data_IF_041531481179
#
_entry.id   IF_041531481179
#
_cell.length_a   1.000
_cell.length_b   1.000
_cell.length_c   1.000
_cell.angle_alpha   90.00
_cell.angle_beta   90.00
_cell.angle_gamma   90.00
#
_symmetry.space_group_name_H-M   'P 1'
#
loop_
_entity.id
_entity.type
_entity.pdbx_description
1 polymer ?
#
# COMPACT_ATOMS: atom_id res chain seq x y z
N UNK A 1 -16.19 -6.59 18.28
CA UNK A 1 -14.79 -5.70 17.76
C UNK A 1 -16.13 -4.18 17.03
N UNK A 2 -15.07 -2.67 17.31
CA UNK A 2 -15.83 -1.99 16.76
C UNK A 2 -15.12 -1.50 15.32
N UNK A 3 -15.53 -1.89 13.98
CA UNK A 3 -15.16 -1.67 12.56
C UNK A 3 -14.99 -0.16 12.80
N UNK A 4 -13.62 0.17 12.49
CA UNK A 4 -13.69 1.69 12.59
C UNK A 4 -14.15 2.14 10.55
N UNK A 5 -15.01 3.46 10.14
CA UNK A 5 -14.58 3.47 9.47
C UNK A 5 -13.22 4.49 8.65
N UNK A 6 -13.17 3.87 7.11
CA UNK A 6 -11.96 4.78 6.41
C UNK A 6 -11.34 5.85 7.05
N UNK A 7 -12.16 6.38 7.05
CA UNK A 7 -11.58 8.08 7.30
C UNK A 7 -11.38 8.15 8.97
N UNK A 8 -11.79 7.37 9.56
CA UNK A 8 -10.90 7.38 11.36
C UNK A 8 -9.33 6.43 11.26
N UNK A 9 -9.11 6.17 10.43
CA UNK A 9 -7.64 5.56 10.86
C UNK A 9 -6.55 6.65 10.44
N UNK A 10 -5.58 7.10 11.30
CA UNK A 10 -4.47 8.12 11.06
C UNK A 10 -3.31 7.19 10.64
N UNK A 11 -3.17 6.06 10.83
CA UNK A 11 -1.81 5.53 10.28
C UNK A 11 -2.75 4.11 10.24
N UNK A 12 -1.97 3.74 8.61
CA UNK A 12 -1.78 2.25 7.97
C UNK A 12 -0.67 2.02 7.47
N UNK A 13 -0.19 0.24 8.42
CA UNK A 13 0.79 -0.10 7.61
C UNK A 13 0.33 -1.22 6.07
N UNK A 14 1.28 -1.29 4.89
CA UNK A 14 0.80 -2.08 4.24
C UNK A 14 2.00 -2.88 3.96
N UNK A 15 1.82 -4.19 4.27
CA UNK A 15 2.91 -5.10 3.71
C UNK A 15 2.77 -5.27 1.93
N UNK A 16 4.61 -5.54 1.89
CA UNK A 16 4.13 -5.90 0.71
C UNK A 16 4.57 -6.92 0.36
N UNK A 17 4.84 -7.99 -1.15
CA UNK A 17 5.86 -9.29 -1.33
C UNK A 17 6.29 -8.53 -2.66
N UNK A 18 6.44 -7.64 -3.72
CA UNK A 18 7.46 -6.75 -3.72
C UNK A 18 7.06 -5.24 -3.88
N UNK A 19 8.19 -4.33 -4.02
CA UNK A 19 7.83 -2.80 -4.35
C UNK A 19 8.65 -2.40 -5.17
N UNK A 20 8.90 -1.30 -5.95
CA UNK A 20 9.48 -0.71 -6.28
C UNK A 20 9.84 0.85 -5.85
N UNK A 21 11.12 1.88 -6.36
CA UNK A 21 11.28 3.14 -6.43
C UNK A 21 10.40 4.01 -6.70
N UNK A 22 8.99 3.63 -7.33
CA UNK A 22 8.29 4.61 -7.33
C UNK A 22 7.17 4.21 -6.34
N UNK A 23 7.25 3.01 -5.53
CA UNK A 23 6.05 2.62 -4.61
C UNK A 23 4.95 1.91 -5.34
N UNK A 24 5.32 1.49 -6.40
CA UNK A 24 4.31 0.33 -6.66
C UNK A 24 4.56 -0.99 -6.20
N UNK A 25 3.92 -1.13 -5.41
CA UNK A 25 3.59 -3.14 -4.69
C UNK A 25 3.09 -4.00 -5.63
N UNK A 26 3.77 -5.63 -4.98
CA UNK A 26 3.05 -6.78 -5.47
C UNK A 26 2.48 -6.91 -4.01
N UNK A 27 0.93 -7.31 -3.73
CA UNK A 27 0.40 -7.94 -2.90
C UNK A 27 0.10 -9.77 -3.44
N UNK A 28 -0.68 -10.17 -2.64
CA UNK A 28 -0.98 -11.68 -3.10
C UNK A 28 -1.75 -11.49 -4.72
N UNK A 29 -2.23 -10.32 -5.19
CA UNK A 29 -3.28 -10.53 -6.39
C UNK A 29 -5.00 -10.18 -6.13
N UNK A 30 -5.28 -10.17 -4.59
CA UNK A 30 -6.29 -9.81 -4.65
C UNK A 30 -6.91 -8.33 -4.28
N UNK A 31 -6.38 -7.30 -4.79
CA UNK A 31 -6.48 -5.63 -5.04
C UNK A 31 -6.87 -5.17 -3.38
N UNK A 32 -7.13 -5.91 -2.63
CA UNK A 32 -7.81 -5.64 -1.09
C UNK A 32 -7.24 -4.13 -1.04
N UNK A 33 -5.61 -3.88 -0.65
CA UNK A 33 -5.22 -2.61 -0.52
C UNK A 33 -5.57 -1.36 -1.37
N UNK A 34 -5.42 -1.97 -2.72
CA UNK A 34 -6.04 -0.43 -3.51
C UNK A 34 -7.16 -0.27 -3.24
N UNK A 35 -8.03 -1.48 -3.57
CA UNK A 35 -9.68 -0.72 -3.41
C UNK A 35 -9.82 -0.17 -1.50
N UNK A 36 -9.09 -0.35 -0.26
CA UNK A 36 -9.22 0.15 0.44
C UNK A 36 -8.10 1.58 0.99
N UNK A 37 -7.13 1.31 0.39
CA UNK A 37 -6.41 2.61 0.15
C UNK A 37 -7.28 4.23 -0.63
N UNK A 38 -8.03 3.34 -1.53
CA UNK A 38 -8.59 4.39 -2.13
C UNK A 38 -9.62 5.02 -1.14
N UNK A 39 -10.33 4.43 0.12
CA UNK A 39 -11.38 5.41 0.87
C UNK A 39 -10.78 5.68 1.78
N UNK A 40 -9.22 5.65 2.26
CA UNK A 40 -8.37 7.15 2.67
C UNK A 40 -8.62 8.23 2.53
N UNK A 41 -8.46 9.01 3.64
CA UNK A 41 -8.53 10.18 3.43
C UNK A 41 -6.93 11.51 3.83
N UNK A 42 -6.70 12.36 3.09
CA UNK A 42 -5.62 12.53 3.22
C UNK A 42 -5.11 12.99 4.64
N UNK A 43 -5.93 12.55 5.80
CA UNK A 43 -5.04 13.18 7.12
C UNK A 43 -4.64 11.38 7.69
N UNK A 44 -4.57 10.07 6.97
CA UNK A 44 -3.91 8.84 7.14
C UNK A 44 -3.36 9.18 6.60
N UNK A 45 -1.89 8.46 7.40
CA UNK A 45 -0.46 8.46 6.90
C UNK A 45 -0.44 6.55 6.41
N UNK A 46 0.40 6.54 5.68
CA UNK A 46 0.33 5.41 4.61
C UNK A 46 1.85 4.73 4.75
N UNK A 47 2.32 3.83 5.16
CA UNK A 47 3.58 3.28 5.23
C UNK A 47 3.92 1.75 5.00
N UNK A 48 4.32 1.87 3.63
CA UNK A 48 4.47 0.37 3.10
C UNK A 48 5.95 -0.17 3.98
N UNK A 49 5.75 -1.09 3.97
CA UNK A 49 7.07 -2.45 4.76
C UNK A 49 7.22 -3.56 4.11
N UNK A 50 8.66 -3.36 3.95
CA UNK A 50 9.07 -4.45 2.96
C UNK A 50 10.41 -4.60 3.19
N UNK A 51 10.82 -5.96 2.87
CA UNK A 51 12.22 -6.37 3.04
C UNK A 51 12.94 -5.75 2.17
N UNK A 52 14.51 -5.70 2.30
CA UNK A 52 15.36 -5.00 0.76
C UNK A 52 15.19 -5.73 0.17
N UNK A 53 15.29 -6.83 0.11
CA UNK A 53 15.13 -8.44 -1.10
C UNK A 53 13.57 -8.69 -1.75
N UNK A 54 12.42 -7.92 -1.52
CA UNK A 54 11.89 -7.33 -1.88
C UNK A 54 11.18 -6.27 -2.82
N UNK A 55 12.45 -5.03 -3.08
CA UNK A 55 12.54 -4.52 -4.36
C UNK A 55 12.86 -5.13 -5.55
N UNK A 56 11.96 -4.80 -6.37
CA UNK A 56 11.89 -5.72 -7.88
C UNK A 56 11.34 -4.39 -8.67
N UNK A 57 12.05 -4.16 -9.72
CA UNK A 57 11.94 -3.61 -10.67
C UNK A 57 11.88 -3.82 -12.12
N UNK A 58 11.31 -3.63 -13.18
CA UNK A 58 9.89 -3.03 -13.26
C UNK A 58 8.47 -4.23 -12.36
N UNK A 59 7.97 -2.79 -11.61
CA UNK A 59 6.70 -3.73 -10.98
C UNK A 59 5.43 -3.35 -11.96
N UNK A 60 5.11 -4.51 -13.04
CA UNK A 60 3.65 -4.21 -13.74
C UNK A 60 2.43 -3.47 -13.02
N UNK A 61 1.73 -2.36 -13.32
CA UNK A 61 0.91 -1.51 -12.96
C UNK A 61 -0.29 -1.09 -14.00
N UNK A 62 -1.67 -1.40 -13.12
CA UNK A 62 -2.81 -0.70 -13.49
C UNK A 62 -3.21 0.46 -13.01
N UNK A 63 -4.01 0.54 -14.07
CA UNK A 63 -5.12 2.39 -13.81
C UNK A 63 -5.62 2.25 -12.81
N UNK A 64 -6.27 0.93 -11.59
CA UNK A 64 -6.42 0.93 -10.51
C UNK A 64 -5.60 0.95 -9.36
N UNK A 65 -4.46 0.88 -9.24
CA UNK A 65 -3.09 0.02 -8.72
C UNK A 65 -2.98 1.69 -8.15
N UNK A 66 -3.03 1.88 -6.37
CA UNK A 66 -2.70 2.69 -5.93
C UNK A 66 -1.17 2.86 -5.33
N UNK A 67 -0.03 3.42 -5.81
CA UNK A 67 1.29 3.91 -5.34
C UNK A 67 1.12 4.00 -3.77
N UNK A 68 2.35 3.27 -2.89
CA UNK A 68 2.33 3.73 -1.93
C UNK A 68 3.40 4.77 -1.69
N UNK A 69 2.80 5.71 -0.85
CA UNK A 69 3.73 7.29 -0.47
C UNK A 69 5.58 7.31 -0.25
N UNK A 70 5.47 5.89 0.52
CA UNK A 70 7.12 5.63 0.93
C UNK A 70 6.76 4.10 1.54
N UNK A 71 7.38 3.29 0.95
CA UNK A 71 8.43 1.86 1.58
C UNK A 71 9.45 1.78 2.46
N UNK A 72 9.48 1.92 3.56
CA UNK A 72 11.14 1.51 4.25
C UNK A 72 10.73 -0.37 4.40
N UNK A 73 12.20 -0.48 3.90
CA UNK A 73 13.09 -1.62 3.51
C UNK A 73 13.95 -1.88 4.66
#
# INVERSE_FOLDING_TARGET
MPYLAADEFAFIVVPAVGFDAHGNRLGYGAGNYDRYLCQLTDACHVVGVAFTEQEVSPIPVEAHDIPLPFVTA
#
